data_IF_646824044720
#
_entry.id   IF_646824044720
#
_cell.length_a   1.000
_cell.length_b   1.000
_cell.length_c   1.000
_cell.angle_alpha   90.00
_cell.angle_beta   90.00
_cell.angle_gamma   90.00
#
_symmetry.space_group_name_H-M   'P 1'
#
loop_
_entity.id
_entity.type
_entity.pdbx_description
1 polymer ?
#
# COMPACT_ATOMS: atom_id res chain seq x y z
N UNK A 1 -7.78 34.44 11.53
CA UNK A 1 -8.03 34.02 11.06
C UNK A 1 -7.81 33.27 9.95
N UNK A 2 -7.06 33.66 9.07
CA UNK A 2 -6.06 33.01 8.01
C UNK A 2 -5.22 31.55 9.12
N UNK A 3 -4.79 31.57 9.86
CA UNK A 3 -4.55 30.72 10.53
C UNK A 3 -5.10 29.50 10.56
N UNK A 4 -6.18 29.69 11.03
CA UNK A 4 -7.47 28.55 10.95
C UNK A 4 -7.89 28.24 10.07
N UNK A 5 -7.82 29.16 9.00
CA UNK A 5 -8.22 28.69 7.40
C UNK A 5 -7.39 27.78 6.87
N UNK A 6 -5.94 27.59 6.96
CA UNK A 6 -4.87 26.96 6.62
C UNK A 6 -4.88 25.61 7.44
N UNK A 7 -5.52 25.08 8.79
CA UNK A 7 -5.13 23.92 9.66
C UNK A 7 -6.90 23.28 8.82
N UNK A 8 -7.82 24.05 8.83
CA UNK A 8 -9.27 23.80 8.03
C UNK A 8 -8.97 23.26 6.73
N UNK A 9 -8.15 23.46 5.78
CA UNK A 9 -8.01 23.11 4.43
C UNK A 9 -7.02 22.12 4.24
N UNK A 10 -6.17 22.04 5.21
CA UNK A 10 -5.75 20.62 5.16
C UNK A 10 -5.80 19.89 5.96
N UNK A 11 -6.28 19.73 7.06
CA UNK A 11 -7.48 19.12 7.69
C UNK A 11 -8.48 18.29 6.89
N UNK A 12 -9.35 19.15 5.90
CA UNK A 12 -10.22 18.62 5.14
C UNK A 12 -9.67 18.04 3.95
N UNK A 13 -7.99 18.38 3.60
CA UNK A 13 -7.05 17.52 2.31
C UNK A 13 -6.95 15.89 3.32
N UNK A 14 -6.92 15.92 4.40
CA UNK A 14 -6.14 14.40 5.02
C UNK A 14 -7.46 13.74 5.23
N UNK A 15 -9.23 14.23 4.95
CA UNK A 15 -10.14 13.80 5.35
C UNK A 15 -10.52 13.24 3.91
N UNK A 16 -10.49 14.22 3.03
CA UNK A 16 -11.06 13.60 1.30
C UNK A 16 -9.71 12.69 1.02
N UNK A 17 -8.83 13.09 1.43
CA UNK A 17 -7.57 12.00 0.81
C UNK A 17 -7.72 10.22 1.46
N UNK A 18 -8.04 10.59 3.19
CA UNK A 18 -8.41 9.30 3.89
C UNK A 18 -9.71 8.75 3.00
N UNK A 19 -10.86 9.09 3.00
CA UNK A 19 -11.52 9.07 2.54
C UNK A 19 -11.55 8.01 1.19
N UNK A 20 -10.88 8.83 0.14
CA UNK A 20 -10.59 8.25 -1.24
C UNK A 20 -9.40 7.64 -1.09
N UNK A 21 -8.63 6.30 -0.42
CA UNK A 21 -7.83 5.75 -0.53
C UNK A 21 -8.17 4.14 -1.17
N UNK A 22 -9.39 3.99 -0.83
CA UNK A 22 -9.90 3.00 -1.21
C UNK A 22 -11.51 2.84 -2.26
N UNK A 23 -11.29 3.99 -3.34
CA UNK A 23 -12.45 4.86 -3.79
C UNK A 23 -12.07 5.10 -5.25
N UNK A 24 -10.92 5.91 -5.17
CA UNK A 24 -10.90 6.61 -6.63
C UNK A 24 -9.59 7.56 -6.18
N UNK A 25 -8.54 7.52 -7.66
CA UNK A 25 -7.28 8.27 -7.40
C UNK A 25 -7.70 10.14 -7.54
N UNK A 26 -8.29 10.09 -8.30
CA UNK A 26 -8.89 11.37 -8.79
C UNK A 26 -9.19 12.40 -7.10
N UNK A 27 -9.66 11.44 -5.87
CA UNK A 27 -10.29 12.15 -4.43
C UNK A 27 -8.36 11.86 -4.16
N UNK A 28 -7.81 11.16 -4.42
CA UNK A 28 -6.55 11.34 -3.19
C UNK A 28 -5.70 12.52 -3.54
N UNK A 29 -5.87 12.26 -5.57
CA UNK A 29 -5.20 13.89 -5.47
C UNK A 29 -5.93 15.04 -5.28
N UNK A 30 -7.04 15.36 -4.98
CA UNK A 30 -7.94 16.58 -4.67
C UNK A 30 -7.35 16.51 -3.34
N UNK A 31 -7.00 15.55 -2.01
CA UNK A 31 -7.57 15.30 -0.85
C UNK A 31 -5.65 16.36 -1.38
N UNK A 32 -4.89 15.67 -1.77
CA UNK A 32 -3.40 16.24 -1.61
C UNK A 32 -3.42 17.44 -1.80
N UNK A 33 -3.79 17.94 -3.43
CA UNK A 33 -4.23 19.10 -3.48
C UNK A 33 -4.45 20.06 -2.63
N UNK A 34 -5.65 19.57 -1.68
CA UNK A 34 -5.74 20.68 -0.28
C UNK A 34 -5.28 20.92 1.14
N UNK A 35 -4.76 19.41 0.72
CA UNK A 35 -3.36 19.37 2.30
C UNK A 35 -1.84 20.39 1.70
N UNK A 36 -1.40 20.63 0.78
CA UNK A 36 -0.59 21.41 -0.34
C UNK A 36 -0.92 22.94 0.15
N UNK A 37 -2.45 23.37 -0.03
CA UNK A 37 -2.68 24.49 0.00
C UNK A 37 -2.96 25.41 1.52
N UNK A 38 -3.73 24.79 2.14
CA UNK A 38 -3.49 24.52 3.26
C UNK A 38 -1.81 24.61 4.14
N UNK A 39 -1.32 24.14 3.73
CA UNK A 39 0.24 23.90 4.15
C UNK A 39 0.95 25.43 3.78
N UNK A 40 0.73 25.23 2.41
CA UNK A 40 0.83 27.37 1.95
C UNK A 40 0.19 27.97 2.99
N UNK A 41 -0.72 28.52 3.46
CA UNK A 41 -1.00 29.02 3.37
C UNK A 41 -0.72 29.14 5.19
N UNK A 42 -0.33 28.26 5.97
CA UNK A 42 0.02 27.85 7.22
C UNK A 42 2.21 28.07 6.88
N UNK A 43 2.46 28.18 5.97
CA UNK A 43 3.85 28.65 5.35
C UNK A 43 3.85 30.25 5.69
N UNK A 44 2.92 30.62 4.84
CA UNK A 44 2.81 32.40 4.72
C UNK A 44 2.51 33.27 5.98
N UNK A 45 1.95 32.00 6.73
CA UNK A 45 1.83 32.84 8.34
C UNK A 45 2.79 32.29 9.67
N UNK A 46 3.55 31.75 9.06
CA UNK A 46 5.13 31.07 10.07
C UNK A 46 4.08 30.48 10.90
N UNK A 47 3.57 29.67 10.37
CA UNK A 47 2.36 28.75 11.24
C UNK A 47 2.42 27.10 10.73
N UNK A 48 3.41 26.87 10.14
CA UNK A 48 3.70 25.38 9.82
C UNK A 48 4.23 24.21 11.00
N UNK A 49 3.32 23.34 11.01
CA UNK A 49 3.82 22.27 12.56
C UNK A 49 5.35 21.83 12.32
N UNK A 50 5.94 21.73 13.41
CA UNK A 50 7.06 21.10 13.61
C UNK A 50 7.30 20.11 12.22
N UNK A 51 8.31 20.62 11.52
CA UNK A 51 8.81 19.94 10.00
C UNK A 51 10.11 19.23 10.92
N UNK A 52 9.82 18.04 11.20
CA UNK A 52 10.75 16.51 11.68
C UNK A 52 10.76 15.79 9.92
N UNK A 53 12.33 15.68 10.08
CA UNK A 53 12.46 14.62 9.06
C UNK A 53 11.78 13.00 9.10
N UNK A 54 11.69 12.49 8.23
CA UNK A 54 11.16 11.14 8.51
C UNK A 54 12.16 10.15 7.94
N UNK A 55 13.37 10.49 8.26
CA UNK A 55 14.55 9.83 7.79
C UNK A 55 14.39 9.04 6.56
N UNK A 56 14.00 9.88 5.23
CA UNK A 56 13.91 8.94 4.26
C UNK A 56 14.12 9.88 3.34
N UNK A 57 14.91 10.77 3.53
CA UNK A 57 15.06 11.99 2.15
C UNK A 57 16.46 11.41 1.34
N UNK A 58 17.13 10.55 1.74
CA UNK A 58 18.40 10.21 1.27
C UNK A 58 17.92 9.16 0.49
N UNK A 59 17.17 8.04 0.83
CA UNK A 59 16.64 6.85 0.04
C UNK A 59 16.05 7.35 -0.63
N UNK A 60 15.18 8.38 -0.59
CA UNK A 60 14.17 9.09 -1.58
C UNK A 60 15.09 9.76 -2.70
N UNK A 61 16.07 10.41 -2.29
CA UNK A 61 16.84 11.11 -3.64
C UNK A 61 17.96 10.27 -4.17
N UNK A 62 17.72 9.47 -3.79
CA UNK A 62 18.78 7.79 -4.23
C UNK A 62 17.86 7.43 -5.75
N UNK A 63 16.55 7.10 -4.95
CA UNK A 63 15.48 6.45 -6.27
C UNK A 63 15.68 7.79 -7.07
N UNK A 64 15.00 8.88 -6.75
CA UNK A 64 15.51 9.87 -8.10
C UNK A 64 16.29 10.16 -8.83
N UNK A 65 17.80 10.09 -8.53
CA UNK A 65 18.58 10.36 -8.75
C UNK A 65 18.64 8.79 -10.34
N UNK A 66 18.36 7.78 -9.80
CA UNK A 66 18.25 6.81 -10.25
C UNK A 66 17.21 6.77 -11.32
N UNK A 67 16.25 6.58 -10.76
CA UNK A 67 15.03 7.24 -12.25
C UNK A 67 15.40 8.26 -13.01
N UNK A 68 16.12 8.87 -12.73
CA UNK A 68 16.45 10.29 -13.80
C UNK A 68 17.74 9.54 -14.63
N UNK A 69 18.69 9.09 -14.58
CA UNK A 69 19.36 8.43 -14.98
C UNK A 69 19.24 7.36 -15.63
N UNK A 70 18.19 6.43 -15.33
CA UNK A 70 17.62 5.71 -16.38
C UNK A 70 16.77 6.26 -17.51
N UNK A 71 15.83 7.30 -17.24
CA UNK A 71 15.04 8.08 -18.18
C UNK A 71 15.82 8.51 -19.39
N UNK A 72 17.31 9.31 -18.63
CA UNK A 72 18.37 9.82 -19.33
C UNK A 72 18.80 8.86 -20.39
N UNK A 73 18.93 7.45 -20.02
CA UNK A 73 19.14 6.48 -21.17
C UNK A 73 18.30 6.24 -21.49
N UNK A 74 17.09 5.69 -21.11
CA UNK A 74 15.99 4.97 -22.14
C UNK A 74 15.85 5.13 -23.73
N UNK A 75 15.45 4.22 -23.97
CA UNK A 75 15.28 3.62 -25.37
C UNK A 75 14.51 4.91 -25.66
N UNK A 76 13.10 4.88 -24.67
CA UNK A 76 11.99 5.60 -25.05
C UNK A 76 12.01 6.80 -23.68
N UNK A 77 12.57 8.19 -24.02
CA UNK A 77 12.60 8.94 -23.12
C UNK A 77 11.33 9.62 -22.75
N UNK A 78 10.86 9.85 -23.66
CA UNK A 78 8.94 10.70 -22.99
C UNK A 78 8.46 9.85 -22.49
N UNK A 79 8.23 8.74 -22.06
CA UNK A 79 7.00 7.81 -21.65
C UNK A 79 8.04 7.43 -19.91
N UNK A 80 9.29 7.50 -20.55
CA UNK A 80 10.13 7.33 -18.86
C UNK A 80 9.62 8.42 -17.97
N UNK A 81 9.72 9.76 -18.76
CA UNK A 81 9.51 10.99 -17.72
C UNK A 81 8.32 11.44 -17.46
N UNK A 82 7.46 11.01 -18.56
CA UNK A 82 5.82 10.70 -17.92
C UNK A 82 5.69 9.70 -16.37
N UNK A 83 6.54 9.07 -16.66
CA UNK A 83 5.92 8.10 -15.74
C UNK A 83 7.04 8.68 -14.15
N UNK A 84 7.95 9.50 -14.28
CA UNK A 84 8.40 9.83 -13.07
C UNK A 84 7.37 10.85 -12.56
N UNK A 85 6.28 11.13 -12.67
CA UNK A 85 5.30 12.03 -12.19
C UNK A 85 5.13 10.99 -10.50
N UNK A 86 5.02 9.22 -10.40
CA UNK A 86 4.81 8.95 -9.42
C UNK A 86 6.10 9.35 -7.96
N UNK A 87 6.96 10.15 -8.27
CA UNK A 87 7.66 10.91 -7.61
C UNK A 87 6.75 12.24 -6.88
N UNK A 88 5.73 12.22 -7.34
CA UNK A 88 4.80 13.55 -6.56
C UNK A 88 3.75 12.34 -5.43
N UNK A 89 3.52 11.62 -5.57
CA UNK A 89 3.09 10.46 -4.25
C UNK A 89 3.92 10.62 -3.14
N UNK A 90 5.47 10.85 -3.25
CA UNK A 90 6.15 11.19 -2.15
C UNK A 90 5.63 12.29 -0.40
N UNK A 91 5.16 13.58 -1.34
CA UNK A 91 4.46 14.39 -0.20
C UNK A 91 3.48 13.77 0.66
N UNK A 92 2.75 12.85 0.21
CA UNK A 92 1.63 12.40 0.93
C UNK A 92 2.32 11.71 2.48
N UNK A 93 3.76 11.55 2.47
CA UNK A 93 4.39 10.82 3.73
C UNK A 93 4.17 12.15 4.57
N UNK A 94 4.81 13.05 3.92
CA UNK A 94 5.44 14.35 4.69
C UNK A 94 4.02 14.81 5.25
N UNK A 95 3.00 14.97 4.41
CA UNK A 95 1.62 15.68 4.58
C UNK A 95 0.59 14.61 5.80
N UNK A 96 0.16 14.04 5.76
CA UNK A 96 0.26 12.75 7.24
C UNK A 96 0.91 12.76 8.61
N UNK A 97 2.74 12.90 8.11
CA UNK A 97 3.15 13.09 9.45
C UNK A 97 3.39 14.47 9.74
N UNK A 98 2.92 15.37 9.17
CA UNK A 98 3.00 16.86 9.36
C UNK A 98 1.81 17.58 9.89
N UNK A 99 0.71 17.35 9.31
CA UNK A 99 -0.58 18.00 9.68
C UNK A 99 -1.33 17.07 10.55
N UNK A 100 -1.11 16.36 10.90
CA UNK A 100 -1.82 15.51 11.91
C UNK A 100 -1.29 15.77 13.09
N UNK A 101 -2.35 16.82 13.88
CA UNK A 101 -1.66 17.26 15.07
C UNK A 101 -1.61 16.47 16.13
N UNK A 102 -3.09 15.99 16.60
CA UNK A 102 -3.35 15.07 17.88
C UNK A 102 -4.15 13.76 17.34
N UNK A 103 -4.17 12.60 18.47
CA UNK A 103 -4.65 11.59 18.15
C UNK A 103 -6.06 11.86 18.37
N UNK A 104 -6.92 12.45 18.39
CA UNK A 104 -8.23 12.82 17.53
C UNK A 104 -8.30 12.87 16.73
N UNK A 105 -7.35 13.79 15.87
CA UNK A 105 -7.99 13.87 14.25
C UNK A 105 -6.72 12.86 13.47
N UNK A 106 -6.02 11.63 14.25
CA UNK A 106 -5.24 10.57 13.88
C UNK A 106 -6.57 9.93 13.87
N UNK A 107 -7.31 9.63 14.64
CA UNK A 107 -8.15 8.71 14.72
C UNK A 107 -9.82 8.98 13.78
N UNK A 108 -9.88 10.12 13.87
CA UNK A 108 -11.41 10.54 12.67
C UNK A 108 -10.50 9.79 11.26
N UNK A 109 -9.35 10.22 10.71
CA UNK A 109 -8.44 10.06 9.10
C UNK A 109 -8.72 8.72 9.69
N UNK A 110 -8.43 7.68 10.22
CA UNK A 110 -8.51 6.37 10.44
C UNK A 110 -9.71 5.56 10.82
N UNK A 111 -10.79 5.95 11.13
CA UNK A 111 -12.41 5.78 11.06
C UNK A 111 -12.54 6.25 9.71
N UNK A 112 -12.48 7.02 8.82
CA UNK A 112 -12.87 7.69 7.19
C UNK A 112 -12.19 6.51 6.52
N UNK A 113 -11.19 6.13 6.67
CA UNK A 113 -10.48 5.37 5.58
C UNK A 113 -11.05 3.88 5.59
N UNK A 114 -11.03 3.74 7.45
CA UNK A 114 -12.25 2.76 7.77
C UNK A 114 -13.33 2.14 6.51
N UNK A 115 -14.27 3.39 6.92
CA UNK A 115 -15.49 3.45 6.57
C UNK A 115 -15.51 3.57 5.08
N UNK A 116 -14.47 4.29 4.54
CA UNK A 116 -14.35 3.89 2.68
C UNK A 116 -14.19 2.52 2.33
N UNK A 117 -12.98 1.91 2.86
CA UNK A 117 -13.28 0.35 2.99
C UNK A 117 -14.16 -0.58 3.12
N UNK A 118 -14.73 -0.14 3.80
CA UNK A 118 -16.27 -0.88 4.43
C UNK A 118 -17.07 -0.87 3.01
N UNK A 119 -17.36 0.46 2.63
CA UNK A 119 -18.69 0.69 1.63
C UNK A 119 -17.79 0.20 0.51
N UNK A 120 -16.32 0.01 0.26
CA UNK A 120 -15.97 -0.24 -1.31
C UNK A 120 -15.81 -1.74 -0.98
N UNK A 121 -15.75 -2.49 -0.10
CA UNK A 121 -15.69 -3.89 0.29
C UNK A 121 -17.35 -4.15 0.10
N UNK A 122 -18.29 -3.90 0.45
CA UNK A 122 -19.48 -4.07 0.44
C UNK A 122 -20.02 -4.01 -1.02
N UNK A 123 -19.78 -2.97 -1.21
CA UNK A 123 -20.44 -2.74 -2.86
C UNK A 123 -19.31 -3.85 -3.88
N UNK A 124 -18.36 -3.87 -3.60
CA UNK A 124 -17.62 -5.37 -4.63
C UNK A 124 -18.05 -6.51 -4.29
N UNK A 125 -18.47 -7.08 -2.88
CA UNK A 125 -19.15 -7.83 -2.51
C UNK A 125 -20.01 -8.22 -3.06
N UNK A 126 -21.45 -7.46 -3.08
CA UNK A 126 -22.64 -6.96 -3.85
C UNK A 126 -22.69 -7.61 -4.98
N UNK A 127 -21.62 -6.67 -6.22
CA UNK A 127 -21.66 -6.39 -7.25
C UNK A 127 -21.30 -7.96 -7.82
N UNK A 128 -20.30 -8.71 -6.89
CA UNK A 128 -19.96 -10.14 -7.24
C UNK A 128 -21.72 -10.74 -6.92
N UNK A 129 -22.01 -11.21 -6.23
CA UNK A 129 -23.48 -11.53 -5.69
C UNK A 129 -24.22 -11.43 -6.55
N UNK A 130 -24.23 -10.17 -7.77
CA UNK A 130 -25.13 -9.72 -8.46
C UNK A 130 -24.90 -10.18 -9.28
N UNK A 131 -23.54 -10.60 -9.83
CA UNK A 131 -23.38 -10.86 -11.01
C UNK A 131 -23.28 -9.55 -12.31
N UNK A 132 -23.37 -8.64 -11.48
CA UNK A 132 -23.24 -7.00 -12.44
C UNK A 132 -22.74 -6.52 -12.86
N UNK A 133 -21.04 -7.14 -12.01
CA UNK A 133 -19.59 -6.79 -12.40
C UNK A 133 -18.78 -7.82 -13.24
N UNK A 134 -19.61 -8.79 -13.94
CA UNK A 134 -18.98 -9.97 -14.07
C UNK A 134 -18.51 -10.39 -15.58
N UNK A 135 -18.03 -9.33 -16.05
CA UNK A 135 -17.62 -9.02 -17.65
C UNK A 135 -17.30 -9.54 -18.06
N UNK A 136 -16.24 -10.18 -17.79
CA UNK A 136 -14.86 -10.74 -17.79
C UNK A 136 -13.99 -12.05 -16.88
N UNK A 137 -14.15 -12.14 -15.80
CA UNK A 137 -13.30 -12.43 -14.68
C UNK A 137 -13.54 -13.14 -13.51
N UNK A 138 -15.23 -12.90 -13.45
CA UNK A 138 -15.43 -13.30 -12.20
C UNK A 138 -14.25 -13.00 -10.89
N UNK A 139 -14.16 -11.63 -10.99
CA UNK A 139 -13.16 -11.16 -10.14
C UNK A 139 -13.90 -10.03 -9.49
N UNK A 140 -13.72 -9.31 -8.30
CA UNK A 140 -14.23 -8.28 -7.48
C UNK A 140 -13.35 -7.45 -8.17
N UNK A 141 -13.96 -6.12 -9.06
CA UNK A 141 -13.02 -5.03 -9.19
C UNK A 141 -13.34 -3.89 -8.06
N UNK A 142 -14.48 -3.63 -7.69
CA UNK A 142 -15.15 -2.53 -7.05
C UNK A 142 -15.30 -1.44 -7.62
N UNK A 143 -14.68 0.04 -7.69
CA UNK A 143 -14.39 0.91 -7.70
C UNK A 143 -13.10 0.94 -8.45
N UNK A 144 -12.20 -0.09 -8.60
CA UNK A 144 -10.69 0.37 -9.10
C UNK A 144 -11.14 -0.43 -10.20
N UNK A 145 -10.46 0.55 -11.09
CA UNK A 145 -10.00 0.04 -12.28
C UNK A 145 -9.46 -1.32 -12.29
N UNK A 146 -8.89 -2.35 -11.41
CA UNK A 146 -7.98 -2.86 -11.41
C UNK A 146 -8.24 -4.02 -10.38
N UNK A 147 -8.47 -5.74 -10.57
CA UNK A 147 -8.89 -6.44 -9.06
C UNK A 147 -7.67 -6.53 -8.51
N UNK A 148 -6.25 -6.16 -9.03
CA UNK A 148 -5.14 -6.38 -8.17
C UNK A 148 -4.34 -4.95 -7.56
N UNK A 149 -5.19 -3.46 -7.69
CA UNK A 149 -5.45 -1.88 -7.10
C UNK A 149 -5.90 -2.64 -6.11
N UNK A 150 -7.38 -3.24 -6.43
CA UNK A 150 -7.71 -3.11 -5.20
C UNK A 150 -7.61 -4.47 -4.14
N UNK A 151 -7.12 -5.32 -4.48
CA UNK A 151 -6.58 -6.00 -3.84
C UNK A 151 -5.38 -5.73 -3.01
N UNK A 152 -4.85 -4.54 -3.76
CA UNK A 152 -3.44 -4.20 -2.89
C UNK A 152 -3.86 -2.77 -1.66
N UNK A 153 -4.74 -2.08 -2.00
CA UNK A 153 -5.26 -0.79 -1.26
C UNK A 153 -5.67 -1.66 -0.09
N UNK A 154 -6.76 -3.11 -0.37
CA UNK A 154 -7.56 -3.59 1.02
C UNK A 154 -6.31 -4.45 1.90
N UNK A 155 -5.15 -4.95 1.11
CA UNK A 155 -4.41 -5.57 2.08
C UNK A 155 -3.97 -4.92 3.18
N UNK A 156 -3.45 -3.27 2.87
CA UNK A 156 -3.14 -2.23 3.60
C UNK A 156 -4.31 -1.72 4.76
N UNK A 157 -5.43 -1.45 4.54
CA UNK A 157 -6.38 -1.04 5.01
C UNK A 157 -6.89 -2.82 5.95
N UNK A 158 -6.68 -3.46 5.76
CA UNK A 158 -7.44 -4.78 6.29
C UNK A 158 -6.13 -5.19 7.65
N UNK A 159 -4.83 -4.43 7.33
CA UNK A 159 -3.70 -5.02 8.41
C UNK A 159 -3.81 -4.33 9.36
N UNK A 160 -4.52 -2.96 9.13
CA UNK A 160 -4.32 -1.82 9.96
C UNK A 160 -5.36 -2.03 10.48
N UNK A 161 -6.76 -2.56 10.09
CA UNK A 161 -8.19 -2.52 10.66
C UNK A 161 -7.67 -3.75 11.81
N UNK A 162 -7.33 -4.61 11.42
CA UNK A 162 -7.12 -6.49 11.83
C UNK A 162 -6.09 -6.06 13.27
N UNK A 163 -5.47 -5.17 13.15
CA UNK A 163 -4.53 -4.23 14.32
C UNK A 163 -5.47 -3.74 15.56
N UNK A 164 -6.35 -2.79 14.43
CA UNK A 164 -7.11 -2.06 15.77
C UNK A 164 -8.40 -2.86 16.68
N UNK A 165 -8.46 -3.76 16.10
CA UNK A 165 -9.23 -4.57 16.37
C UNK A 165 -9.22 -5.99 17.81
N UNK A 166 -7.31 -6.30 17.12
CA UNK A 166 -6.90 -6.62 18.22
C UNK A 166 -5.94 -5.83 19.25
N UNK A 167 -5.29 -5.45 19.06
CA UNK A 167 -4.41 -4.40 19.56
C UNK A 167 -4.98 -3.28 20.57
N UNK A 168 -6.07 -2.56 19.24
CA UNK A 168 -6.35 -1.25 19.94
C UNK A 168 -7.58 -0.93 21.16
N UNK A 169 -8.13 -0.25 21.55
CA UNK A 169 -8.69 -0.04 23.18
C UNK A 169 -10.11 -0.62 22.56
N UNK A 170 -10.85 -0.77 23.91
CA UNK A 170 -12.16 -1.94 23.53
C UNK A 170 -13.27 -0.93 23.60
N UNK A 171 -14.48 -1.48 23.07
CA UNK A 171 -15.53 -0.90 22.84
C UNK A 171 -16.09 -0.37 21.61
N UNK A 172 -16.98 0.28 21.09
CA UNK A 172 -17.50 0.27 19.85
C UNK A 172 -16.68 0.48 18.94
N UNK A 173 -15.63 0.79 19.11
CA UNK A 173 -14.45 0.77 18.33
C UNK A 173 -13.80 -0.12 17.14
N UNK A 174 -13.52 -1.07 18.52
CA UNK A 174 -13.16 -2.44 17.88
C UNK A 174 -14.32 -2.88 17.50
N UNK A 175 -15.64 -3.04 17.19
CA UNK A 175 -16.63 -3.41 16.53
C UNK A 175 -16.61 -2.77 15.13
N UNK A 176 -16.18 -1.45 15.17
CA UNK A 176 -16.15 -1.13 13.72
C UNK A 176 -14.72 -1.74 12.99
N UNK A 177 -13.86 -1.84 14.01
CA UNK A 177 -12.80 -2.41 13.13
C UNK A 177 -12.91 -4.12 13.00
N UNK A 178 -13.38 -4.74 13.87
CA UNK A 178 -13.87 -6.36 13.62
C UNK A 178 -14.38 -6.01 12.13
N UNK A 179 -15.25 -5.40 12.07
CA UNK A 179 -16.25 -5.53 11.11
C UNK A 179 -15.79 -5.17 9.64
N UNK A 180 -15.37 -3.97 9.25
CA UNK A 180 -14.28 -4.04 8.61
C UNK A 180 -13.26 -4.78 7.89
N UNK A 181 -12.35 -5.27 9.33
CA UNK A 181 -11.75 -6.54 8.63
C UNK A 181 -12.52 -7.71 8.46
N UNK A 182 -13.57 -8.09 9.01
CA UNK A 182 -14.18 -9.13 8.64
C UNK A 182 -14.71 -9.31 6.68
N UNK A 183 -14.99 -7.81 6.57
CA UNK A 183 -15.69 -7.79 5.45
C UNK A 183 -14.68 -7.14 4.30
N UNK A 184 -13.40 -6.36 4.65
CA UNK A 184 -12.23 -6.34 3.73
C UNK A 184 -11.59 -7.56 3.57
N UNK A 185 -11.65 -8.58 4.14
CA UNK A 185 -11.15 -9.79 4.23
C UNK A 185 -11.85 -10.84 3.52
N UNK A 186 -12.86 -10.71 3.65
CA UNK A 186 -13.81 -11.75 2.29
C UNK A 186 -13.72 -10.71 0.75
N UNK A 187 -13.79 -9.78 1.20
CA UNK A 187 -13.45 -9.25 -0.46
C UNK A 187 -12.36 -9.51 -1.07
N UNK A 188 -10.88 -8.99 -0.18
CA UNK A 188 -9.70 -9.15 -0.49
C UNK A 188 -9.55 -10.97 -1.23
N UNK A 189 -10.50 -11.69 0.01
CA UNK A 189 -10.48 -13.13 -1.18
C UNK A 189 -11.36 -13.58 -2.46
N UNK A 190 -12.49 -12.72 -2.69
CA UNK A 190 -13.12 -12.59 -3.71
C UNK A 190 -12.09 -11.93 -5.02
N UNK A 191 -11.28 -10.98 -4.61
CA UNK A 191 -10.60 -10.17 -5.70
C UNK A 191 -9.68 -11.59 -6.55
N UNK A 192 -8.98 -12.86 -5.89
CA UNK A 192 -8.40 -14.09 -6.35
C UNK A 192 -7.28 -13.70 -6.75
N UNK A 193 -6.57 -12.63 -5.84
CA UNK A 193 -5.34 -12.17 -6.01
C UNK A 193 -4.36 -12.96 -5.32
N UNK A 194 -3.62 -13.89 -5.96
CA UNK A 194 -2.85 -14.60 -4.62
C UNK A 194 -1.43 -13.98 -4.21
N UNK A 195 -1.09 -13.08 -4.68
CA UNK A 195 -0.04 -12.09 -4.45
C UNK A 195 -0.58 -11.44 -3.35
N UNK A 196 -2.30 -10.81 -2.92
CA UNK A 196 -2.29 -10.30 -2.37
C UNK A 196 -2.87 -11.53 -0.44
N UNK A 197 -3.00 -12.10 -1.15
CA UNK A 197 -2.99 -13.03 -0.18
C UNK A 197 -2.15 -13.83 0.69
N UNK A 198 -1.30 -14.14 0.12
CA UNK A 198 0.28 -14.17 0.86
C UNK A 198 0.75 -12.66 1.75
N UNK A 199 0.15 -11.90 0.86
CA UNK A 199 0.81 -10.74 1.58
C UNK A 199 -0.20 -10.44 3.00
N UNK A 200 -1.10 -10.66 3.04
CA UNK A 200 -2.36 -11.11 3.83
C UNK A 200 -2.02 -12.03 4.94
N UNK A 201 -0.99 -12.75 4.59
CA UNK A 201 -0.93 -14.33 5.52
C UNK A 201 0.46 -13.33 6.10
N UNK A 202 1.41 -12.83 5.36
CA UNK A 202 2.46 -12.49 6.05
C UNK A 202 1.96 -10.83 7.38
N UNK A 203 1.20 -10.36 6.68
CA UNK A 203 0.56 -9.06 7.55
C UNK A 203 0.31 -10.05 8.66
N UNK A 204 -0.53 -10.64 8.28
CA UNK A 204 -1.28 -11.69 9.97
C UNK A 204 -0.07 -12.29 10.83
N UNK A 205 1.08 -13.04 10.49
CA UNK A 205 2.04 -13.11 10.51
C UNK A 205 2.98 -12.39 11.54
N UNK A 206 3.29 -11.05 11.03
CA UNK A 206 3.53 -9.73 11.54
C UNK A 206 2.94 -9.61 12.96
N UNK A 207 1.55 -9.81 12.77
CA UNK A 207 0.97 -9.23 13.91
C UNK A 207 0.30 -10.32 14.74
N UNK A 208 0.92 -11.75 14.34
CA UNK A 208 0.98 -12.44 15.49
C UNK A 208 2.33 -12.40 16.34
N UNK A 209 3.18 -12.29 15.93
CA UNK A 209 4.92 -12.29 16.20
C UNK A 209 4.40 -11.14 17.51
N UNK A 210 4.04 -9.90 16.72
CA UNK A 210 3.78 -8.68 18.18
C UNK A 210 2.74 -8.53 19.19
N UNK A 211 1.61 -9.78 18.64
CA UNK A 211 0.51 -9.68 19.71
C UNK A 211 0.79 -10.82 20.52
N UNK A 212 0.06 -10.35 22.12
CA UNK A 212 0.24 -11.50 23.51
C UNK A 212 -1.07 -12.28 23.47
N UNK A 213 -0.93 -13.49 24.24
CA UNK A 213 -2.05 -14.22 24.57
C UNK A 213 -2.69 -14.78 23.59
N UNK A 214 -4.48 -14.83 24.10
CA UNK A 214 -5.41 -15.04 23.29
C UNK A 214 -5.42 -14.68 21.57
N UNK A 215 -5.09 -13.14 21.92
CA UNK A 215 -5.60 -12.95 19.78
C UNK A 215 -4.65 -13.75 18.87
N UNK A 216 -3.29 -14.57 19.22
CA UNK A 216 -2.76 -15.88 18.79
C UNK A 216 -3.64 -16.81 17.72
N UNK A 217 -4.45 -17.13 18.89
CA UNK A 217 -5.66 -17.80 17.98
C UNK A 217 -6.44 -17.45 17.31
N UNK A 218 -6.72 -16.56 17.14
CA UNK A 218 -7.91 -15.83 16.27
C UNK A 218 -6.80 -15.38 14.63
N UNK A 219 -5.52 -15.14 15.03
CA UNK A 219 -5.25 -14.97 14.07
C UNK A 219 -3.94 -16.50 13.60
N UNK A 220 -4.31 -17.52 14.18
CA UNK A 220 -4.02 -18.64 13.63
C UNK A 220 -5.24 -19.34 12.60
N UNK A 221 -6.50 -19.12 13.15
CA UNK A 221 -7.67 -19.35 12.36
C UNK A 221 -8.02 -18.37 11.02
N UNK A 222 -7.47 -17.07 11.13
CA UNK A 222 -7.62 -16.57 10.13
C UNK A 222 -6.29 -16.90 8.98
N UNK A 223 -5.16 -17.20 9.37
CA UNK A 223 -4.34 -17.46 8.69
C UNK A 223 -4.55 -19.25 7.80
N UNK A 224 -5.51 -19.79 8.75
CA UNK A 224 -5.73 -21.17 8.22
C UNK A 224 -7.00 -21.04 7.39
N UNK A 225 -8.02 -20.14 7.52
CA UNK A 225 -8.83 -19.98 6.45
C UNK A 225 -8.38 -19.54 5.59
N UNK A 226 -7.65 -18.39 5.60
CA UNK A 226 -7.02 -17.66 3.96
C UNK A 226 -6.11 -18.83 3.24
N UNK A 227 -5.82 -19.89 4.10
CA UNK A 227 -4.70 -21.24 3.17
C UNK A 227 -5.57 -21.80 2.51
N UNK A 228 -6.74 -22.47 3.10
CA UNK A 228 -7.63 -23.58 2.70
C UNK A 228 -8.62 -22.56 1.79
N UNK A 229 -9.35 -21.15 1.82
CA UNK A 229 -10.06 -20.59 0.93
C UNK A 229 -10.28 -21.36 -0.07
N UNK A 230 -9.00 -21.53 -1.24
CA UNK A 230 -9.10 -21.38 -2.30
C UNK A 230 -9.34 -23.05 -2.78
N UNK A 231 -9.82 -24.31 -1.61
CA UNK A 231 -9.71 -25.41 -1.86
C UNK A 231 -11.52 -25.75 -1.60
N UNK A 232 -12.26 -24.93 -1.50
CA UNK A 232 -13.43 -25.12 -0.33
C UNK A 232 -15.01 -25.55 -1.29
N UNK A 233 -14.91 -24.36 -2.63
CA UNK A 233 -16.25 -24.52 -3.41
C UNK A 233 -16.14 -25.70 -4.59
N UNK A 234 -17.12 -26.97 -4.73
CA UNK A 234 -17.03 -27.58 -5.50
C UNK A 234 -17.00 -27.02 -7.29
N UNK A 235 -17.73 -25.40 -7.21
CA UNK A 235 -18.02 -24.28 -8.28
C UNK A 235 -16.46 -24.09 -8.59
N UNK A 236 -15.70 -24.19 -7.41
CA UNK A 236 -14.01 -23.60 -7.79
C UNK A 236 -13.57 -24.93 -8.17
N UNK A 237 -13.81 -26.47 -8.24
CA UNK A 237 -13.84 -27.54 -8.84
C UNK A 237 -13.46 -27.69 -10.11
N UNK A 238 -14.56 -27.68 -10.63
CA UNK A 238 -15.10 -27.34 -12.23
C UNK A 238 -14.02 -26.52 -12.66
N UNK A 239 -13.98 -25.54 -12.02
CA UNK A 239 -13.43 -24.39 -12.36
C UNK A 239 -11.92 -24.20 -12.30
N UNK A 240 -11.52 -25.18 -10.93
CA UNK A 240 -10.27 -25.10 -11.19
C UNK A 240 -9.60 -26.14 -12.35
N UNK A 241 -10.39 -27.35 -12.51
CA UNK A 241 -10.26 -28.39 -13.62
C UNK A 241 -9.87 -27.23 -15.05
N UNK A 242 -11.03 -26.22 -15.47
CA UNK A 242 -10.55 -25.12 -16.68
C UNK A 242 -9.75 -24.19 -16.34
N UNK A 243 -9.68 -24.20 -15.16
CA UNK A 243 -8.72 -22.39 -14.81
C UNK A 243 -7.04 -23.70 -14.41
N UNK A 244 -7.19 -24.82 -14.25
CA UNK A 244 -6.19 -25.29 -14.15
C UNK A 244 -4.80 -24.53 -15.76
N UNK A 245 -5.47 -24.84 -16.62
CA UNK A 245 -4.83 -24.60 -18.07
C UNK A 245 -4.12 -22.96 -17.39
N UNK A 246 -5.07 -22.41 -17.59
CA UNK A 246 -5.19 -21.01 -17.23
C UNK A 246 -4.29 -20.55 -16.36
N UNK A 247 -4.13 -21.28 -14.93
CA UNK A 247 -3.10 -21.00 -13.84
C UNK A 247 -1.97 -21.62 -14.13
N UNK A 248 -1.89 -22.61 -14.91
CA UNK A 248 -0.74 -23.10 -15.44
C UNK A 248 0.71 -22.20 -15.95
N UNK A 249 -0.64 -21.53 -17.30
CA UNK A 249 -0.06 -20.62 -18.10
C UNK A 249 0.14 -19.42 -17.42
N UNK A 250 -0.37 -18.69 -17.09
CA UNK A 250 -0.54 -17.38 -15.85
C UNK A 250 1.00 -17.88 -15.06
N UNK A 251 1.10 -19.08 -14.49
CA UNK A 251 2.48 -19.16 -13.61
C UNK A 251 3.22 -18.85 -14.86
N UNK A 252 3.46 -19.82 -15.64
CA UNK A 252 4.47 -19.55 -16.76
C UNK A 252 5.07 -18.91 -17.22
N UNK A 253 3.67 -18.24 -17.58
CA UNK A 253 3.51 -16.66 -17.85
C UNK A 253 4.34 -15.64 -17.05
N UNK A 254 4.47 -15.63 -16.02
CA UNK A 254 4.91 -14.86 -15.22
C UNK A 254 6.63 -15.31 -14.77
N UNK A 255 7.07 -16.52 -15.23
CA UNK A 255 8.33 -16.90 -14.83
C UNK A 255 9.19 -16.46 -16.34
N UNK A 256 8.53 -16.52 -17.32
CA UNK A 256 8.68 -15.98 -18.75
C UNK A 256 9.23 -14.63 -18.87
N UNK A 257 7.77 -13.68 -18.24
CA UNK A 257 8.42 -12.44 -17.97
C UNK A 257 9.84 -12.20 -17.00
N UNK A 258 9.95 -12.88 -15.82
CA UNK A 258 11.25 -12.82 -15.18
C UNK A 258 12.17 -13.35 -15.84
N UNK A 259 12.13 -13.96 -16.45
CA UNK A 259 13.64 -14.36 -17.17
C UNK A 259 13.62 -13.36 -18.43
N UNK A 260 12.83 -13.00 -19.16
CA UNK A 260 13.29 -11.25 -19.79
C UNK A 260 13.40 -10.38 -19.12
N UNK A 261 12.81 -9.81 -17.84
CA UNK A 261 13.30 -9.14 -17.19
C UNK A 261 14.90 -9.39 -16.70
N UNK A 262 15.56 -10.33 -16.48
CA UNK A 262 16.77 -10.74 -16.60
C UNK A 262 18.04 -10.36 -17.58
N UNK A 263 16.90 -10.58 -19.05
CA UNK A 263 17.78 -10.96 -20.28
C UNK A 263 18.07 -9.35 -20.64
N UNK A 264 16.82 -8.63 -20.35
CA UNK A 264 16.97 -7.17 -20.43
C UNK A 264 17.85 -6.37 -19.49
N UNK A 265 18.00 -6.68 -18.27
CA UNK A 265 19.14 -6.33 -17.27
C UNK A 265 20.78 -6.83 -17.83
N UNK A 266 20.84 -7.93 -18.37
CA UNK A 266 22.20 -8.30 -19.32
C UNK A 266 22.70 -7.29 -19.80
N UNK A 267 21.67 -6.93 -20.95
CA UNK A 267 21.84 -5.64 -22.35
C UNK A 267 21.65 -4.49 -21.46
N UNK A 268 20.91 -3.98 -20.72
CA UNK A 268 21.00 -3.16 -19.67
C UNK A 268 21.61 -3.19 -18.21
N UNK A 269 22.42 -3.55 -18.00
CA UNK A 269 22.97 -3.97 -16.50
C UNK A 269 22.77 -2.09 -15.30
N UNK A 270 23.32 -1.28 -16.11
CA UNK A 270 23.20 -0.12 -14.82
C UNK A 270 22.23 0.76 -14.96
N UNK A 271 21.50 0.74 -16.21
CA UNK A 271 19.82 2.20 -15.86
C UNK A 271 18.89 1.14 -16.86
N UNK A 272 18.60 0.30 -16.99
CA UNK A 272 17.96 -0.23 -17.64
C UNK A 272 17.59 0.04 -18.98
N UNK A 273 15.83 0.00 -19.13
CA UNK A 273 15.16 0.04 -20.60
C UNK A 273 14.67 1.56 -20.08
N UNK A 274 14.50 2.29 -18.95
CA UNK A 274 13.28 3.41 -18.55
C UNK A 274 12.51 2.91 -17.82
N UNK A 275 11.60 3.72 -17.60
CA UNK A 275 10.16 3.89 -17.04
C UNK A 275 9.45 3.80 -18.03
N UNK A 276 9.39 2.55 -18.84
CA UNK A 276 8.11 2.52 -19.98
C UNK A 276 7.11 1.38 -19.89
N UNK A 277 6.50 1.57 -20.67
CA UNK A 277 5.78 0.24 -20.62
C UNK A 277 6.35 -0.84 -21.60
N UNK A 278 6.87 -1.69 -20.62
CA UNK A 278 7.58 -3.01 -21.21
C UNK A 278 7.15 -3.98 -22.47
N UNK A 279 5.69 -4.06 -22.36
CA UNK A 279 5.35 -4.59 -23.65
C UNK A 279 5.90 -4.26 -24.52
N UNK A 280 6.30 -2.60 -25.07
CA UNK A 280 6.86 -1.77 -26.29
C UNK A 280 8.16 -2.91 -26.90
N UNK A 281 9.12 -3.78 -25.97
CA UNK A 281 10.18 -3.74 -26.06
C UNK A 281 10.37 -5.82 -25.85
N UNK A 282 8.95 -6.12 -25.64
CA UNK A 282 9.04 -7.35 -25.59
C UNK A 282 9.16 -8.41 -26.32
N UNK A 283 8.86 -8.26 -27.68
CA UNK A 283 9.08 -9.07 -28.73
C UNK A 283 10.50 -9.29 -28.81
N UNK A 284 11.48 -8.32 -28.87
CA UNK A 284 13.23 -8.48 -28.19
C UNK A 284 13.52 -9.63 -27.10
N UNK A 285 12.64 -10.04 -26.27
CA UNK A 285 13.07 -10.68 -24.99
C UNK A 285 11.72 -11.71 -25.18
N UNK A 286 10.78 -11.91 -26.16
CA UNK A 286 9.46 -12.46 -25.31
C UNK A 286 10.42 -14.21 -25.92
N UNK A 287 10.14 -15.13 -25.33
CA UNK A 287 10.46 -16.59 -25.97
C UNK A 287 9.17 -17.39 -26.14
N UNK A 288 9.67 -17.64 -27.63
CA UNK A 288 8.56 -18.41 -28.45
C UNK A 288 7.39 -18.64 -27.45
N UNK A 289 8.19 -19.76 -26.59
CA UNK A 289 7.21 -20.57 -26.15
C UNK A 289 5.92 -19.73 -25.39
N UNK A 290 5.82 -19.18 -24.56
CA UNK A 290 4.99 -18.11 -24.09
C UNK A 290 3.71 -17.33 -24.54
N UNK A 291 4.02 -17.03 -25.42
CA UNK A 291 2.67 -15.75 -26.34
C UNK A 291 2.18 -15.09 -25.51
N UNK A 292 2.64 -14.75 -24.26
CA UNK A 292 1.60 -13.66 -23.33
C UNK A 292 2.47 -12.45 -23.36
N UNK A 293 1.84 -11.17 -23.28
CA UNK A 293 2.57 -9.71 -23.44
C UNK A 293 1.51 -9.28 -22.42
N UNK A 294 2.42 -8.18 -21.53
CA UNK A 294 2.29 -7.24 -21.03
C UNK A 294 2.98 -6.19 -20.53
N UNK A 295 2.23 -5.58 -20.67
CA UNK A 295 3.11 -4.36 -20.16
C UNK A 295 3.79 -3.99 -19.04
N UNK A 296 4.13 -4.68 -18.20
CA UNK A 296 4.55 -4.75 -17.05
C UNK A 296 5.09 -6.16 -16.17
N UNK A 297 6.22 -6.66 -15.43
CA UNK A 297 6.77 -8.10 -15.05
C UNK A 297 5.89 -8.74 -13.85
N UNK A 298 4.62 -7.98 -13.60
CA UNK A 298 3.87 -8.71 -12.25
C UNK A 298 4.98 -8.86 -11.27
N UNK A 299 6.01 -8.20 -10.75
CA UNK A 299 6.81 -7.87 -9.78
C UNK A 299 6.78 -6.95 -9.50
N UNK A 300 7.09 -5.90 -8.44
CA UNK A 300 8.39 -4.93 -7.77
C UNK A 300 9.53 -4.90 -8.49
N UNK A 301 9.98 -6.16 -7.99
CA UNK A 301 11.86 -6.35 -8.45
C UNK A 301 12.02 -6.51 -9.87
N UNK A 302 11.49 -7.66 -10.15
CA UNK A 302 11.57 -7.64 -11.55
C UNK A 302 11.59 -6.41 -12.23
N UNK A 303 10.06 -5.90 -12.26
CA UNK A 303 9.96 -4.76 -12.79
C UNK A 303 10.85 -3.25 -13.07
N UNK A 304 11.39 -3.16 -11.63
CA UNK A 304 12.18 -2.15 -11.14
C UNK A 304 13.92 -2.74 -12.06
N UNK A 305 14.10 -3.74 -11.67
CA UNK A 305 15.55 -4.31 -12.26
C UNK A 305 16.10 -4.26 -14.00
N UNK A 306 14.40 -4.56 -14.23
CA UNK A 306 14.19 -4.26 -16.43
C UNK A 306 14.45 -2.63 -16.74
N UNK A 307 13.47 -2.45 -15.50
CA UNK A 307 13.25 -0.66 -16.10
C UNK A 307 14.23 0.33 -15.73
N UNK A 308 14.99 0.19 -14.50
CA UNK A 308 16.32 1.19 -14.14
C UNK A 308 17.55 0.30 -13.91
N UNK A 309 17.94 -0.78 -14.20
CA UNK A 309 18.89 -1.53 -13.84
C UNK A 309 19.15 -2.44 -12.98
N UNK A 310 20.68 -2.02 -12.12
CA UNK A 310 21.04 -2.69 -10.91
C UNK A 310 21.06 -1.32 -10.08
N UNK A 311 21.57 -0.38 -10.77
CA UNK A 311 21.56 1.18 -10.07
C UNK A 311 20.16 1.31 -9.45
N UNK A 312 18.78 0.71 -10.16
CA UNK A 312 17.73 2.03 -9.68
C UNK A 312 17.57 0.29 -9.02
N UNK A 313 17.38 -0.91 -9.10
CA UNK A 313 16.96 -1.80 -8.12
C UNK A 313 17.93 -2.05 -6.75
N UNK A 314 18.90 -1.34 -7.03
CA UNK A 314 19.58 -1.27 -5.10
C UNK A 314 19.01 -0.18 -4.24
N UNK A 315 18.50 0.98 -5.33
CA UNK A 315 17.91 2.39 -4.64
C UNK A 315 16.63 1.98 -4.11
N UNK A 316 16.24 1.17 -4.50
CA UNK A 316 14.66 0.59 -4.58
C UNK A 316 14.59 -0.10 -3.29
N UNK A 317 15.43 -1.12 -3.36
CA UNK A 317 16.02 -2.55 -2.16
C UNK A 317 16.19 -1.28 -0.98
N UNK A 318 17.13 0.03 -0.75
CA UNK A 318 17.68 0.61 -0.48
C UNK A 318 16.26 1.38 0.60
N UNK A 319 15.30 1.35 -0.25
CA UNK A 319 14.37 2.78 0.21
C UNK A 319 13.16 1.58 1.06
N UNK A 320 12.98 0.66 0.85
CA UNK A 320 12.23 -0.43 1.10
C UNK A 320 12.77 -0.79 2.34
N UNK A 321 14.10 -1.00 2.56
CA UNK A 321 14.91 -1.21 3.88
C UNK A 321 14.60 -0.33 4.59
N UNK A 322 14.71 1.42 4.16
CA UNK A 322 14.57 2.59 5.33
C UNK A 322 13.10 2.59 5.15
N UNK A 323 12.33 3.09 5.03
CA UNK A 323 10.69 2.69 5.20
C UNK A 323 10.68 1.32 6.53
N UNK A 324 10.90 -0.08 6.15
CA UNK A 324 10.88 -0.46 7.01
C UNK A 324 11.34 -0.37 8.82
N UNK A 325 12.93 0.36 8.35
CA UNK A 325 13.26 1.42 10.06
C UNK A 325 12.72 1.97 10.30
N UNK A 326 11.83 2.88 9.37
CA UNK A 326 10.89 3.84 10.28
C UNK A 326 10.06 3.58 10.89
N UNK A 327 8.96 2.16 10.16
CA UNK A 327 8.09 1.97 11.05
C UNK A 327 8.71 1.19 12.38
N UNK A 328 10.06 0.09 12.08
CA UNK A 328 10.41 -0.30 13.51
C UNK A 328 10.43 0.53 14.60
N UNK A 329 11.57 1.89 13.52
CA UNK A 329 11.76 2.85 15.00
C UNK A 329 10.62 3.60 15.31
N UNK A 330 9.41 3.97 14.83
CA UNK A 330 8.24 4.02 15.39
C UNK A 330 7.82 3.35 16.26
N UNK A 331 7.80 2.04 15.95
CA UNK A 331 6.77 1.16 16.69
C UNK A 331 7.97 0.94 18.26
N UNK A 332 8.94 0.98 18.32
CA UNK A 332 10.13 1.09 19.34
C UNK A 332 9.69 2.48 20.33
N UNK A 333 8.97 2.98 20.25
CA UNK A 333 8.97 4.26 21.01
C UNK A 333 7.62 3.63 22.18
N UNK A 334 6.43 2.87 21.26
CA UNK A 334 5.87 1.88 22.64
C UNK A 334 6.15 0.79 23.19
N UNK A 335 7.31 0.48 23.04
CA UNK A 335 7.73 -0.75 23.55
C UNK A 335 7.09 -1.09 24.77
N UNK A 336 6.38 -2.41 25.26
CA UNK A 336 5.56 -2.69 26.17
C UNK A 336 4.08 -2.12 26.01
N UNK A 337 3.83 -1.27 25.61
CA UNK A 337 1.97 -0.44 26.08
C UNK A 337 1.34 -1.20 24.71
N UNK A 338 -0.11 -1.13 24.77
CA UNK A 338 -0.68 -1.35 23.98
C UNK A 338 -1.88 -0.16 24.04
N UNK A 339 -2.99 -0.57 23.02
CA UNK A 339 -3.80 0.92 22.31
C UNK A 339 -3.67 1.62 20.75
N UNK A 340 -4.81 2.41 20.71
CA UNK A 340 -4.84 2.94 19.64
C UNK A 340 -3.56 3.05 18.50
N UNK A 341 -2.66 3.76 18.96
CA UNK A 341 -1.29 4.39 18.17
C UNK A 341 -0.36 3.44 17.58
N UNK A 342 -0.26 2.51 19.14
CA UNK A 342 0.41 1.00 18.69
C UNK A 342 0.18 0.39 18.23
N UNK A 343 -1.14 0.31 17.76
CA UNK A 343 -2.05 -0.94 16.84
C UNK A 343 -2.30 -0.30 15.42
N UNK A 344 -2.14 1.36 15.28
CA UNK A 344 -1.94 1.81 13.97
C UNK A 344 -0.24 1.60 13.35
N UNK A 345 0.70 1.64 14.39
CA UNK A 345 2.28 1.38 14.13
C UNK A 345 2.00 0.09 14.14
N UNK A 346 1.62 -1.11 14.48
CA UNK A 346 1.73 -2.41 14.14
C UNK A 346 1.33 -3.22 12.93
N UNK A 347 0.03 -2.36 12.66
CA UNK A 347 -1.08 -2.43 11.15
C UNK A 347 -0.22 -2.07 10.15
N UNK A 348 0.87 -1.18 10.30
CA UNK A 348 0.93 -0.33 9.19
C UNK A 348 2.85 -1.02 9.16
N UNK A 349 3.12 -1.10 9.77
CA UNK A 349 4.49 -2.41 9.59
C UNK A 349 3.88 -4.14 8.69
N UNK A 350 2.59 -4.45 9.70
CA UNK A 350 2.34 -5.64 8.92
C UNK A 350 1.92 -5.33 7.33
N UNK A 351 1.19 -4.23 7.12
CA UNK A 351 0.36 -3.96 5.81
C UNK A 351 2.09 -3.63 4.96
N UNK A 352 3.07 -3.22 5.40
CA UNK A 352 4.00 -2.97 4.78
C UNK A 352 4.91 -4.57 4.26
N UNK A 353 4.97 -5.10 5.17
CA UNK A 353 5.42 -6.46 4.89
C UNK A 353 4.73 -7.27 4.35
N UNK A 354 3.25 -6.95 4.09
CA UNK A 354 2.56 -7.96 3.00
C UNK A 354 2.39 -6.97 1.72
N UNK A 355 2.37 -5.56 1.85
CA UNK A 355 3.10 -5.49 0.68
C UNK A 355 4.04 -6.03 -0.37
N UNK A 356 5.10 -5.66 0.40
CA UNK A 356 6.89 -6.42 -0.25
C UNK A 356 6.44 -7.33 -0.52
N UNK A 357 5.98 -8.94 0.37
CA UNK A 357 5.73 -9.87 -0.23
C UNK A 357 4.39 -10.34 -0.98
N UNK A 358 3.19 -9.56 -1.24
CA UNK A 358 2.83 -9.64 -2.08
C UNK A 358 3.62 -8.74 -3.69
N UNK A 359 4.14 -7.52 -3.82
CA UNK A 359 5.15 -7.37 -4.62
C UNK A 359 6.16 -8.24 -5.06
N UNK A 360 6.66 -9.16 -4.93
CA UNK A 360 7.42 -10.36 -5.36
C UNK A 360 6.35 -10.73 -6.50
N UNK A 361 5.08 -10.82 -6.70
CA UNK A 361 4.07 -11.59 -7.69
C UNK A 361 3.02 -10.43 -8.40
N UNK A 362 3.23 -9.30 -7.74
CA UNK A 362 2.66 -8.19 -8.73
C UNK A 362 3.25 -6.91 -8.40
N UNK A 363 2.93 -6.05 -9.36
CA UNK A 363 3.38 -4.81 -9.72
C UNK A 363 2.84 -3.69 -9.16
N UNK A 364 2.67 -3.94 -8.01
CA UNK A 364 1.83 -2.98 -6.28
C UNK A 364 2.48 -1.50 -6.59
N UNK A 365 3.78 -1.48 -6.69
CA UNK A 365 4.48 -0.08 -6.68
C UNK A 365 4.36 0.80 -8.13
N UNK A 366 3.70 -0.20 -8.82
CA UNK A 366 3.00 0.61 -10.24
C UNK A 366 1.97 1.28 -9.52
N UNK A 367 1.18 0.29 -9.26
CA UNK A 367 -0.32 1.48 -8.97
C UNK A 367 -0.40 2.66 -7.80
N UNK A 368 -0.84 3.63 -8.27
CA UNK A 368 -0.81 5.08 -7.79
C UNK A 368 -1.56 5.05 -6.05
N UNK A 369 -2.73 4.37 -6.57
CA UNK A 369 -3.48 4.26 -5.01
C UNK A 369 -3.29 3.18 -4.10
N UNK A 370 -2.47 2.10 -4.38
CA UNK A 370 -1.76 1.13 -3.57
C UNK A 370 -0.25 1.99 -2.79
N UNK A 371 0.32 2.49 -3.92
CA UNK A 371 1.20 3.20 -3.02
C UNK A 371 0.98 4.60 -1.76
N UNK A 372 0.43 5.43 -2.57
CA UNK A 372 -0.53 6.61 -1.67
C UNK A 372 -1.23 6.31 -0.59
N UNK A 373 -1.16 5.17 -0.36
CA UNK A 373 -2.32 4.15 0.32
C UNK A 373 -1.14 3.81 1.54
N UNK A 374 -0.23 3.02 1.17
CA UNK A 374 1.06 3.22 1.98
C UNK A 374 1.81 4.06 2.52
N UNK A 375 2.14 5.33 1.67
CA UNK A 375 2.47 6.52 1.60
C UNK A 375 1.84 7.26 3.19
N UNK A 376 0.55 6.73 2.75
CA UNK A 376 -0.34 8.00 3.97
C UNK A 376 -0.10 6.88 5.81
N UNK A 377 -0.26 5.79 5.32
CA UNK A 377 -0.11 4.79 6.31
C UNK A 377 1.09 5.33 7.24
N UNK A 378 2.59 5.10 6.51
CA UNK A 378 3.83 5.70 6.46
C UNK A 378 3.92 6.97 7.63
N UNK A 379 3.64 7.80 7.07
CA UNK A 379 2.99 9.14 7.36
C UNK A 379 2.15 9.11 8.75
N UNK A 380 1.22 8.56 8.75
CA UNK A 380 0.54 8.24 10.06
C UNK A 380 1.05 7.56 11.46
N UNK A 381 2.42 6.71 10.75
CA UNK A 381 2.51 6.19 11.84
C UNK A 381 3.82 7.16 12.07
N UNK A 382 4.15 7.99 11.90
CA UNK A 382 5.32 9.39 12.35
C UNK A 382 4.56 10.18 13.00
N UNK A 383 3.39 10.26 12.26
CA UNK A 383 2.44 11.25 13.42
C UNK A 383 2.39 10.56 15.01
N UNK A 384 2.05 8.95 14.63
CA UNK A 384 1.88 8.33 16.35
C UNK A 384 3.31 8.67 17.04
N UNK A 385 3.98 8.44 16.41
CA UNK A 385 5.62 8.51 17.14
C UNK A 385 5.32 10.54 17.89
N UNK A 386 5.62 11.07 16.79
CA UNK A 386 5.73 12.30 17.00
C UNK A 386 4.31 12.83 18.57
N UNK A 387 3.16 12.45 18.25
CA UNK A 387 1.72 12.33 19.23
C UNK A 387 2.39 11.96 20.86
N UNK A 388 2.96 10.88 20.49
CA UNK A 388 3.77 10.31 21.39
C UNK A 388 4.64 11.10 22.31
N UNK A 389 5.55 11.13 21.66
CA UNK A 389 6.79 12.05 22.25
C UNK A 389 6.35 13.45 22.53
N UNK A 390 5.27 14.05 22.37
CA UNK A 390 4.88 15.35 22.96
C UNK A 390 4.08 14.78 24.11
N UNK A 391 2.86 13.57 24.09
CA UNK A 391 2.07 13.38 25.66
C UNK A 391 3.38 13.08 26.63
N UNK A 392 4.67 13.08 25.68
CA UNK A 392 5.61 12.60 27.17
C UNK A 392 6.54 13.21 27.40
N UNK A 393 6.73 14.64 27.01
CA UNK A 393 7.57 15.99 27.11
C UNK A 393 6.63 17.21 28.21
N UNK A 394 5.45 16.97 28.02
CA UNK A 394 4.43 17.94 28.65
C UNK A 394 4.14 17.12 30.20
N UNK A 395 4.90 17.79 31.04
CA UNK A 395 4.85 17.65 32.71
C UNK A 395 3.28 17.15 33.03
N UNK A 396 2.98 16.34 33.76
CA UNK A 396 1.87 16.37 34.80
C UNK A 396 1.71 17.59 35.02
N UNK A 397 1.69 18.62 34.78
CA UNK A 397 1.48 19.84 35.31
C UNK A 397 0.05 20.36 36.08
N UNK A 398 -0.52 19.07 35.91
CA UNK A 398 -2.01 19.11 36.69
C UNK A 398 -2.51 18.28 37.54
N UNK A 399 -1.65 17.66 38.06
CA UNK A 399 -2.46 17.62 39.47
C UNK A 399 -2.14 18.56 41.31
#
# INVERSE_FOLDING_TARGET
MMKTIGKWTSFAGLLVFAASTSTTVVGQEIGLGLMFVGWLILLMKRAVPDIRSVSLEIPIIAVAIAWTLSTIFAAEPEPSLINMKKLFLIPIIYGFSWLVENQKSLKTIVIVMALAALAVSIYGIVNYATGSNLAETYRVRATMGSTVTLAGVLLLVFSVSLSLALLGNSGRERILFLVVTSVSFVCLILTYTRGAWLGGIMAMVVIFLLSRGRRKAALIAGIVLLAVAPSGSGHVRDRVESTAQVQEMSIRGRFSMWLSATEVAEDHPLFGVGLMDLGKIYDQYLRPDFGFKSGHMHSDYFQVLASTGLVGLAAFLWFLRSICRVFLRNLLIFEGREGFLVAICVGSLAGFCGFVTAGIFEWNFGDAEVVSTLYCLLGLTCACARIREYESEVPRARE
#
